data_IF_771694237628
#
_entry.id   IF_771694237628
#
_cell.length_a   1.000
_cell.length_b   1.000
_cell.length_c   1.000
_cell.angle_alpha   90.00
_cell.angle_beta   90.00
_cell.angle_gamma   90.00
#
_symmetry.space_group_name_H-M   'P 1'
#
loop_
_entity.id
_entity.type
_entity.pdbx_description
1 polymer ?
#
# COMPACT_ATOMS: atom_id res chain seq x y z
N UNK A 1 19.34 9.43 -5.96
CA UNK A 1 17.50 9.13 -5.63
C UNK A 1 17.24 7.32 -6.06
N UNK A 2 17.15 6.95 -5.02
CA UNK A 2 16.67 5.47 -4.51
C UNK A 2 15.20 5.58 -5.36
N UNK A 3 14.59 4.73 -5.85
CA UNK A 3 13.36 4.78 -6.59
C UNK A 3 12.51 3.07 -5.37
N UNK A 4 11.00 3.89 -5.06
CA UNK A 4 10.60 3.20 -4.39
C UNK A 4 10.19 1.25 -4.63
N UNK A 5 10.36 0.93 -4.16
CA UNK A 5 10.16 -0.64 -4.78
C UNK A 5 8.76 -0.72 -5.37
N UNK A 6 8.75 -0.97 -6.41
CA UNK A 6 7.07 -1.04 -7.63
C UNK A 6 6.17 -2.60 -6.56
N UNK A 7 5.04 -1.98 -6.16
CA UNK A 7 4.15 -3.16 -5.88
C UNK A 7 3.80 -4.21 -7.18
N UNK A 8 3.99 -5.08 -7.27
CA UNK A 8 3.83 -6.21 -8.08
C UNK A 8 2.31 -6.32 -8.41
N UNK A 9 2.20 -6.80 -9.52
CA UNK A 9 0.74 -6.86 -10.39
C UNK A 9 0.48 -8.11 -9.18
N UNK A 10 -1.14 -8.42 -9.31
CA UNK A 10 -1.86 -9.58 -8.74
C UNK A 10 -1.70 -11.05 -9.66
N UNK A 11 -0.52 -11.77 -8.98
CA UNK A 11 -0.82 -13.07 -9.65
C UNK A 11 -1.73 -13.75 -9.38
N UNK A 12 -2.40 -13.55 -8.39
CA UNK A 12 -3.28 -14.70 -8.35
C UNK A 12 -5.19 -13.84 -8.77
N UNK A 13 -6.08 -14.79 -8.95
CA UNK A 13 -7.38 -14.37 -9.52
C UNK A 13 -7.60 -13.83 -8.17
N UNK A 14 -9.11 -12.28 -8.28
CA UNK A 14 -9.81 -12.24 -6.74
C UNK A 14 -10.52 -13.32 -6.28
N UNK A 15 -10.58 -13.24 -4.69
CA UNK A 15 -11.14 -14.54 -4.42
C UNK A 15 -10.43 -15.34 -3.74
N UNK A 16 -8.76 -15.85 -4.20
CA UNK A 16 -8.04 -16.90 -3.95
C UNK A 16 -7.32 -16.14 -2.67
N UNK A 17 -7.24 -17.72 -2.18
CA UNK A 17 -7.04 -17.30 -0.75
C UNK A 17 -5.34 -17.11 -0.80
N UNK A 18 -4.06 -17.20 -1.49
CA UNK A 18 -2.96 -16.66 -1.80
C UNK A 18 -2.88 -15.14 -2.04
N UNK A 19 -3.51 -14.71 -2.93
CA UNK A 19 -3.52 -13.13 -3.06
C UNK A 19 -4.00 -12.01 -2.17
N UNK A 20 -4.25 -13.03 -1.32
CA UNK A 20 -4.16 -11.47 0.52
C UNK A 20 -2.61 -11.72 0.70
N UNK A 21 -1.95 -12.75 0.98
CA UNK A 21 -0.81 -13.49 1.35
C UNK A 21 0.25 -12.39 0.13
N UNK A 22 -0.01 -12.83 -0.82
CA UNK A 22 0.90 -11.45 -2.03
C UNK A 22 0.92 -10.29 -2.01
N UNK A 23 -0.30 -10.18 -1.37
CA UNK A 23 -0.54 -8.40 -1.59
C UNK A 23 0.51 -7.99 -0.20
N UNK A 24 0.20 -8.47 0.99
CA UNK A 24 0.75 -8.28 2.19
C UNK A 24 2.30 -8.51 2.28
N UNK A 25 2.95 -9.32 1.29
CA UNK A 25 3.83 -9.26 1.36
C UNK A 25 4.93 -8.22 0.28
N UNK A 26 4.09 -7.75 -0.50
CA UNK A 26 4.76 -6.56 -1.66
C UNK A 26 4.58 -5.14 -0.92
N UNK A 27 3.61 -5.06 -0.25
CA UNK A 27 3.74 -4.00 0.76
C UNK A 27 4.46 -4.15 1.98
N UNK A 28 4.48 -5.06 2.54
CA UNK A 28 5.73 -5.69 3.66
C UNK A 28 7.52 -4.46 3.17
N UNK A 29 7.79 -5.09 1.71
CA UNK A 29 8.88 -4.81 1.50
C UNK A 29 9.01 -3.59 0.97
N UNK A 30 7.57 -3.07 0.59
CA UNK A 30 7.58 -1.63 -0.07
C UNK A 30 7.71 -0.40 1.51
N UNK A 31 7.24 -0.82 2.44
CA UNK A 31 7.43 -0.36 3.88
C UNK A 31 8.82 -0.29 4.45
N UNK A 32 9.04 -1.48 4.44
CA UNK A 32 10.56 -1.52 4.79
C UNK A 32 11.55 -0.70 3.62
N UNK A 33 11.46 -0.68 2.51
CA UNK A 33 12.29 0.37 1.88
C UNK A 33 11.48 1.63 2.33
N UNK A 34 10.94 2.16 2.45
CA UNK A 34 10.34 3.52 3.13
C UNK A 34 11.06 3.64 4.25
N UNK A 35 10.96 2.96 4.74
CA UNK A 35 11.41 2.85 6.32
C UNK A 35 12.98 3.16 6.29
N UNK A 36 13.74 2.20 5.46
CA UNK A 36 15.29 2.67 5.52
C UNK A 36 15.63 3.92 4.62
N UNK A 37 14.83 4.48 3.57
CA UNK A 37 14.89 5.88 3.31
C UNK A 37 14.69 6.67 4.64
N UNK A 38 13.71 6.61 5.23
CA UNK A 38 13.66 7.72 6.02
C UNK A 38 14.42 7.67 7.39
N UNK A 39 15.00 6.50 7.48
CA UNK A 39 15.81 6.13 8.94
C UNK A 39 17.55 7.11 7.74
N UNK A 40 17.72 6.62 6.65
CA UNK A 40 18.59 7.43 6.06
C UNK A 40 18.83 8.64 5.42
N UNK A 41 17.75 9.84 5.64
CA UNK A 41 17.26 10.79 6.03
C UNK A 41 17.45 11.53 7.73
N UNK A 42 17.44 10.49 8.69
CA UNK A 42 18.22 11.20 10.32
C UNK A 42 16.79 10.49 10.98
N UNK A 43 15.22 10.21 10.33
CA UNK A 43 14.45 10.16 11.47
C UNK A 43 14.39 8.76 12.57
N UNK A 44 14.00 8.51 13.49
CA UNK A 44 14.08 7.11 14.12
C UNK A 44 12.61 6.60 14.13
N UNK A 45 13.32 5.04 13.49
CA UNK A 45 11.91 4.29 13.72
C UNK A 45 10.86 4.91 14.21
N UNK A 46 10.66 5.29 15.74
CA UNK A 46 9.33 5.12 15.90
C UNK A 46 8.52 6.36 15.76
N UNK A 47 9.11 7.60 15.23
CA UNK A 47 9.15 8.28 14.30
C UNK A 47 7.65 8.42 13.06
N UNK A 48 8.85 7.27 12.23
CA UNK A 48 8.28 6.69 11.33
C UNK A 48 7.36 5.89 10.64
N UNK A 49 7.18 5.31 11.63
CA UNK A 49 6.01 3.98 12.35
C UNK A 49 5.17 4.56 12.96
N UNK A 50 4.85 5.62 13.57
CA UNK A 50 3.76 6.87 13.96
C UNK A 50 3.30 7.78 12.76
N UNK A 51 4.14 7.84 12.03
CA UNK A 51 3.76 8.96 10.58
C UNK A 51 2.84 7.89 9.73
N UNK A 52 3.21 6.60 9.54
CA UNK A 52 2.76 5.48 8.68
C UNK A 52 1.79 5.28 9.45
N UNK A 53 1.37 4.99 10.36
CA UNK A 53 -0.17 4.61 10.46
C UNK A 53 -1.40 5.70 11.03
N UNK A 54 -0.50 6.94 10.74
CA UNK A 54 -1.66 7.65 11.04
C UNK A 54 -1.76 8.46 9.10
N UNK A 55 -0.70 7.66 8.20
CA UNK A 55 -1.23 8.21 6.54
C UNK A 55 -2.15 6.87 6.40
N UNK A 56 -1.97 5.96 6.84
CA UNK A 56 -2.84 4.79 6.30
C UNK A 56 -4.15 5.26 7.12
N UNK A 57 -4.61 5.46 8.24
CA UNK A 57 -5.85 6.15 8.79
C UNK A 57 -6.32 6.95 7.90
N UNK A 58 -5.73 7.73 7.63
CA UNK A 58 -6.31 9.22 7.19
C UNK A 58 -6.89 8.60 5.66
N UNK A 59 -5.84 7.71 4.80
CA UNK A 59 -6.29 7.14 3.45
C UNK A 59 -7.21 6.30 3.28
N UNK A 60 -6.89 5.55 4.47
CA UNK A 60 -8.87 4.93 4.80
C UNK A 60 -9.86 5.57 4.71
N UNK A 61 -10.13 6.51 5.52
CA UNK A 61 -11.34 7.32 5.97
C UNK A 61 -11.64 8.21 4.10
N UNK A 62 -10.62 8.42 3.59
CA UNK A 62 -10.33 9.39 2.12
C UNK A 62 -11.31 8.43 1.21
N UNK A 63 -11.11 7.03 1.24
CA UNK A 63 -11.76 5.81 0.19
C UNK A 63 -12.74 5.24 1.21
N UNK A 64 -13.13 5.92 2.23
CA UNK A 64 -14.46 5.26 2.70
C UNK A 64 -15.37 6.67 2.70
N UNK A 65 -14.95 7.52 2.89
CA UNK A 65 -15.62 9.02 2.11
C UNK A 65 -15.38 9.18 0.44
N UNK A 66 -15.26 8.40 -0.29
CA UNK A 66 -15.47 8.73 -1.81
C UNK A 66 -14.69 7.42 -2.39
N UNK A 67 -15.82 6.32 -2.32
CA UNK A 67 -15.67 4.76 -2.61
C UNK A 67 -14.88 5.42 -4.25
N UNK A 68 -13.94 5.10 -4.69
CA UNK A 68 -13.21 5.14 -6.16
C UNK A 68 -13.81 4.87 -6.73
N UNK A 69 -14.00 5.59 -7.99
CA UNK A 69 -14.55 5.80 -9.52
C UNK A 69 -14.33 4.48 -9.88
N UNK A 70 -12.92 4.00 -10.15
CA UNK A 70 -12.26 2.43 -10.27
C UNK A 70 -13.42 1.49 -9.80
N UNK A 71 -14.38 1.34 -9.46
CA UNK A 71 -15.26 0.73 -9.36
C UNK A 71 -16.53 0.46 -10.47
N UNK A 72 -16.52 1.40 -10.52
CA UNK A 72 -17.77 1.89 -11.98
C UNK A 72 -17.42 1.40 -13.08
N UNK A 73 -15.90 1.23 -13.74
CA UNK A 73 -15.46 0.96 -14.80
C UNK A 73 -15.52 -0.81 -15.33
N UNK A 74 -15.75 -1.54 -14.16
CA UNK A 74 -16.12 -3.06 -14.24
C UNK A 74 -17.35 -3.76 -14.58
N UNK A 75 -18.15 -2.60 -14.92
CA UNK A 75 -19.49 -3.25 -14.73
C UNK A 75 -20.49 -2.75 -16.56
N UNK A 76 -19.27 -2.22 -16.93
CA UNK A 76 -20.16 -1.90 -18.59
C UNK A 76 -19.29 -2.69 -20.07
N UNK A 77 -18.81 -3.95 -19.46
CA UNK A 77 -17.78 -4.60 -20.28
C UNK A 77 -18.46 -6.21 -20.70
N UNK A 78 -19.62 -6.18 -20.78
CA UNK A 78 -20.70 -7.17 -21.00
C UNK A 78 -21.37 -7.42 -22.51
#
# INVERSE_FOLDING_TARGET
MTKAIPIDSPIHSPGAPDRARHLQNSIDYAVADLVDQAVSAGWRPREIMDAIASAVAGQRNSYEEDPDPADDTALLGG
#
